data_IF_142995662982
#
_entry.id   IF_142995662982
#
_cell.length_a   1.000
_cell.length_b   1.000
_cell.length_c   1.000
_cell.angle_alpha   90.00
_cell.angle_beta   90.00
_cell.angle_gamma   90.00
#
_symmetry.space_group_name_H-M   'P 1'
#
loop_
_entity.id
_entity.type
_entity.pdbx_description
1 polymer ?
#
# COMPACT_ATOMS: atom_id res chain seq x y z
N UNK A 1 -43.55 72.56 -55.45
CA UNK A 1 -44.71 71.83 -54.52
C UNK A 1 -43.76 70.40 -54.10
N UNK A 2 -43.48 70.30 -53.12
CA UNK A 2 -44.22 69.70 -51.86
C UNK A 2 -44.90 68.07 -52.33
N UNK A 3 -44.03 67.36 -50.72
CA UNK A 3 -43.90 66.97 -49.73
C UNK A 3 -43.45 65.73 -49.49
N UNK A 4 -42.36 66.02 -48.52
CA UNK A 4 -42.01 64.64 -47.98
C UNK A 4 -42.44 63.79 -47.29
N UNK A 5 -42.46 62.54 -47.28
CA UNK A 5 -42.87 60.99 -46.84
C UNK A 5 -42.24 60.81 -45.62
N UNK A 6 -42.27 61.21 -44.56
CA UNK A 6 -41.84 60.96 -43.57
C UNK A 6 -41.97 59.51 -42.78
N UNK A 7 -40.98 58.74 -42.63
CA UNK A 7 -40.95 57.55 -42.30
C UNK A 7 -40.76 57.81 -40.29
N UNK A 8 -42.18 57.35 -39.60
CA UNK A 8 -41.92 57.86 -38.04
C UNK A 8 -41.37 56.79 -37.76
N UNK A 9 -40.28 56.77 -37.08
CA UNK A 9 -39.65 55.85 -35.83
C UNK A 9 -40.24 55.53 -35.22
N UNK A 10 -40.48 54.12 -35.03
CA UNK A 10 -41.28 53.74 -33.26
C UNK A 10 -39.70 52.84 -32.74
N UNK A 11 -39.59 53.48 -31.92
CA UNK A 11 -38.41 53.41 -30.95
C UNK A 11 -39.20 52.45 -29.95
N UNK A 12 -38.82 50.88 -29.78
CA UNK A 12 -38.93 50.29 -29.18
C UNK A 12 -38.56 50.49 -27.80
N UNK A 13 -39.08 51.11 -26.50
CA UNK A 13 -39.32 51.46 -25.54
C UNK A 13 -39.26 50.03 -24.66
N UNK A 14 -38.40 49.56 -24.79
CA UNK A 14 -38.00 47.95 -23.76
C UNK A 14 -36.62 48.08 -22.97
N UNK A 15 -36.17 48.31 -21.89
CA UNK A 15 -35.15 48.12 -21.40
C UNK A 15 -34.56 46.75 -21.35
N UNK A 16 -33.48 46.51 -22.00
CA UNK A 16 -33.09 44.78 -21.90
C UNK A 16 -33.05 44.37 -20.72
N UNK A 17 -33.56 43.35 -20.66
CA UNK A 17 -33.57 42.15 -19.52
C UNK A 17 -32.24 42.59 -19.16
N UNK A 18 -32.16 42.58 -17.81
CA UNK A 18 -31.10 42.61 -17.14
C UNK A 18 -29.91 41.28 -17.37
N UNK A 19 -29.08 41.41 -17.70
CA UNK A 19 -27.70 40.73 -18.43
C UNK A 19 -27.18 40.46 -16.89
N UNK A 20 -27.67 38.57 -16.39
CA UNK A 20 -27.28 38.34 -15.22
C UNK A 20 -25.87 38.25 -15.20
N UNK A 21 -24.84 39.24 -14.88
CA UNK A 21 -23.32 39.11 -14.73
C UNK A 21 -23.39 37.52 -13.79
N UNK A 22 -22.82 36.15 -14.28
CA UNK A 22 -22.78 34.91 -13.45
C UNK A 22 -21.16 35.45 -12.89
N UNK A 23 -21.93 35.27 -11.49
CA UNK A 23 -21.64 35.12 -10.85
C UNK A 23 -19.78 34.53 -10.25
N UNK A 24 -18.58 35.06 -9.96
CA UNK A 24 -17.45 34.35 -10.18
C UNK A 24 -17.28 33.37 -9.60
N UNK A 25 -16.75 31.95 -9.43
CA UNK A 25 -17.01 30.75 -8.63
C UNK A 25 -16.17 31.04 -7.56
N UNK A 26 -15.06 31.76 -7.66
CA UNK A 26 -13.86 32.13 -6.58
C UNK A 26 -13.19 33.21 -6.85
N UNK A 27 -12.33 33.72 -6.20
CA UNK A 27 -11.51 34.34 -6.72
C UNK A 27 -9.94 34.01 -6.32
N UNK A 28 -8.71 33.65 -6.40
CA UNK A 28 -8.09 33.32 -6.53
C UNK A 28 -6.59 33.82 -7.13
N UNK A 29 -5.88 34.46 -5.79
CA UNK A 29 -4.69 36.15 -6.30
C UNK A 29 -5.32 37.19 -7.07
N UNK A 30 -6.74 37.39 -6.91
CA UNK A 30 -7.40 38.25 -7.02
C UNK A 30 -8.00 38.55 -8.64
N UNK A 31 -7.55 37.22 -9.22
CA UNK A 31 -8.56 37.11 -10.52
C UNK A 31 -9.76 36.19 -10.16
N UNK A 32 -10.49 36.99 -11.27
CA UNK A 32 -12.02 36.25 -11.03
C UNK A 32 -12.21 35.47 -11.76
N UNK A 33 -12.16 34.23 -11.44
CA UNK A 33 -12.50 32.84 -12.76
C UNK A 33 -13.99 32.60 -12.30
N UNK A 34 -14.71 32.79 -13.72
CA UNK A 34 -15.50 32.64 -14.44
C UNK A 34 -16.36 31.36 -14.95
N UNK A 35 -15.33 30.77 -15.10
CA UNK A 35 -15.28 28.94 -15.85
C UNK A 35 -14.62 28.13 -14.95
N UNK A 36 -14.97 27.07 -14.87
CA UNK A 36 -14.12 25.55 -14.32
C UNK A 36 -13.36 25.41 -15.65
N UNK A 37 -12.03 25.69 -14.49
CA UNK A 37 -11.11 25.23 -15.70
C UNK A 37 -11.41 24.00 -16.16
N UNK A 38 -11.57 23.01 -17.40
CA UNK A 38 -11.64 21.81 -17.74
C UNK A 38 -10.38 21.25 -17.80
N UNK A 39 -8.91 22.06 -17.32
CA UNK A 39 -7.77 21.15 -17.43
C UNK A 39 -7.24 22.02 -15.97
N UNK A 40 -6.38 21.28 -15.30
CA UNK A 40 -5.88 20.85 -14.02
C UNK A 40 -5.15 22.22 -13.56
N UNK A 41 -5.66 22.74 -12.69
CA UNK A 41 -5.01 24.00 -12.16
C UNK A 41 -4.87 23.28 -10.91
N UNK A 42 -3.70 22.69 -10.09
CA UNK A 42 -3.45 22.97 -8.77
C UNK A 42 -3.05 23.68 -8.42
N UNK A 43 -2.68 24.57 -7.24
CA UNK A 43 -2.14 25.21 -6.60
C UNK A 43 -0.60 24.50 -6.62
N UNK A 44 0.69 25.27 -6.74
CA UNK A 44 2.06 25.18 -6.47
C UNK A 44 2.19 24.38 -4.80
N UNK A 45 1.50 25.42 -4.11
CA UNK A 45 1.54 25.30 -2.69
C UNK A 45 0.55 23.61 -2.27
N UNK A 46 -0.05 23.15 -3.16
CA UNK A 46 -0.81 21.87 -2.06
C UNK A 46 0.15 20.63 -3.30
N UNK A 47 1.26 20.95 -4.12
CA UNK A 47 2.04 19.90 -4.71
C UNK A 47 3.32 19.78 -3.57
N UNK A 48 4.07 20.26 -2.96
CA UNK A 48 4.94 19.66 -2.35
C UNK A 48 4.57 18.62 -1.20
N UNK A 49 3.16 18.37 -0.65
CA UNK A 49 2.73 17.67 0.33
C UNK A 49 2.64 16.54 -0.54
N UNK A 50 2.22 16.47 -1.72
CA UNK A 50 1.40 14.83 -2.23
C UNK A 50 3.12 13.89 -2.70
N UNK A 51 4.24 14.47 -3.30
CA UNK A 51 4.91 13.50 -3.94
C UNK A 51 6.01 12.94 -3.02
N UNK A 52 5.94 13.09 -1.51
CA UNK A 52 6.25 12.31 -0.27
C UNK A 52 4.97 11.13 -0.49
N UNK A 53 4.03 11.25 -1.00
CA UNK A 53 2.61 10.43 -0.69
C UNK A 53 2.38 9.82 -1.72
N UNK A 54 3.35 9.42 -3.10
CA UNK A 54 3.17 8.76 -3.82
C UNK A 54 4.22 7.64 -3.83
N UNK A 55 3.77 6.03 -4.22
CA UNK A 55 4.96 5.18 -3.97
C UNK A 55 5.60 4.92 -5.33
N UNK A 56 6.21 5.58 -6.05
CA UNK A 56 6.48 6.05 -7.25
C UNK A 56 5.31 6.30 -8.59
N UNK A 57 5.82 6.01 -9.69
CA UNK A 57 5.56 6.32 -10.94
C UNK A 57 3.97 5.66 -11.94
N UNK A 58 4.32 4.56 -11.21
CA UNK A 58 2.47 4.23 -11.66
C UNK A 58 1.50 4.31 -10.43
N UNK A 59 1.94 4.21 -9.77
CA UNK A 59 0.81 5.49 -8.72
C UNK A 59 0.22 6.71 -8.92
N UNK A 60 1.41 7.53 -9.28
CA UNK A 60 1.19 8.89 -10.26
C UNK A 60 0.33 8.85 -10.89
N UNK A 61 0.82 7.82 -12.28
CA UNK A 61 -0.16 8.11 -13.22
C UNK A 61 -1.77 7.15 -12.96
N UNK A 62 -1.92 6.13 -12.27
CA UNK A 62 -3.51 6.25 -11.78
C UNK A 62 -4.02 6.91 -11.32
N UNK A 63 -3.51 8.20 -10.04
CA UNK A 63 -4.22 8.58 -9.84
C UNK A 63 -4.33 9.86 -10.82
N UNK A 64 -3.77 10.16 -12.56
CA UNK A 64 -3.62 11.26 -12.95
C UNK A 64 -4.86 11.08 -13.91
N UNK A 65 -5.13 9.52 -13.98
CA UNK A 65 -6.23 8.41 -14.85
C UNK A 65 -7.99 8.86 -13.80
N UNK A 66 -7.37 8.47 -12.84
CA UNK A 66 -8.51 8.36 -12.18
C UNK A 66 -9.11 9.53 -11.57
N UNK A 67 -8.50 10.69 -11.56
CA UNK A 67 -8.87 12.07 -11.17
C UNK A 67 -9.67 12.79 -12.36
N UNK A 68 -9.08 12.70 -14.04
CA UNK A 68 -9.92 12.70 -14.80
C UNK A 68 -11.54 11.82 -15.32
N UNK A 69 -11.49 10.68 -14.30
CA UNK A 69 -12.35 9.73 -15.08
C UNK A 69 -12.29 8.66 -15.87
N UNK A 70 -11.10 8.60 -16.59
CA UNK A 70 -10.70 8.13 -17.50
C UNK A 70 -10.88 6.77 -17.24
N UNK A 71 -10.55 5.84 -18.42
CA UNK A 71 -10.32 4.47 -18.34
C UNK A 71 -9.26 4.04 -18.28
N UNK A 72 -8.68 3.13 -17.46
CA UNK A 72 -6.96 2.29 -17.75
C UNK A 72 -6.94 1.74 -19.17
N UNK A 73 -8.29 1.21 -19.38
CA UNK A 73 -8.23 0.54 -21.06
C UNK A 73 -7.94 1.51 -22.60
N UNK A 74 -8.79 2.70 -21.72
CA UNK A 74 -8.86 3.74 -23.35
C UNK A 74 -7.79 5.13 -22.33
N UNK A 75 -6.92 4.76 -22.08
CA UNK A 75 -5.82 6.37 -22.06
C UNK A 75 -5.55 7.29 -23.30
N UNK A 76 -5.96 8.64 -22.77
CA UNK A 76 -5.25 9.49 -23.73
C UNK A 76 -3.93 10.05 -23.50
N UNK A 77 -2.90 8.50 -24.30
CA UNK A 77 -2.00 8.73 -23.56
C UNK A 77 -1.12 10.47 -24.22
N UNK A 78 -1.61 11.12 -24.97
CA UNK A 78 -0.77 12.51 -25.18
C UNK A 78 -1.63 13.35 -24.12
N UNK A 79 -2.57 13.73 -23.64
CA UNK A 79 -3.10 14.42 -22.29
C UNK A 79 -2.03 13.35 -21.35
N UNK A 80 -2.36 12.60 -20.83
CA UNK A 80 -1.42 12.28 -19.51
C UNK A 80 -0.01 12.66 -19.65
N UNK A 81 0.71 12.32 -20.64
CA UNK A 81 2.29 12.42 -20.98
C UNK A 81 2.21 14.21 -20.51
N UNK A 82 1.20 15.02 -21.18
CA UNK A 82 1.08 16.64 -21.08
C UNK A 82 1.57 16.62 -19.49
N UNK A 83 0.31 15.98 -18.62
CA UNK A 83 0.34 15.88 -17.51
C UNK A 83 1.41 15.61 -16.33
N UNK A 84 1.37 14.50 -16.47
CA UNK A 84 3.38 13.51 -16.14
C UNK A 84 3.98 14.73 -16.24
N UNK A 85 4.62 15.30 -17.38
CA UNK A 85 5.41 15.91 -17.44
C UNK A 85 5.66 17.23 -16.89
N UNK A 86 4.90 18.26 -16.72
CA UNK A 86 4.40 19.51 -15.80
C UNK A 86 4.36 18.91 -14.22
N UNK A 87 4.25 17.82 -14.00
CA UNK A 87 4.07 17.06 -12.24
C UNK A 87 5.49 17.14 -12.12
N UNK A 88 5.92 16.52 -13.42
CA UNK A 88 7.91 16.40 -12.85
C UNK A 88 8.54 17.44 -12.63
N UNK A 89 8.31 18.45 -13.84
CA UNK A 89 8.51 19.57 -13.77
C UNK A 89 8.92 20.72 -12.70
N UNK A 90 7.40 20.59 -12.42
CA UNK A 90 7.36 21.48 -11.24
C UNK A 90 8.31 20.70 -9.66
N UNK A 91 8.45 19.32 -9.82
CA UNK A 91 9.34 19.28 -8.56
C UNK A 91 10.75 18.76 -8.97
N UNK A 92 11.34 18.90 -10.09
CA UNK A 92 12.82 19.36 -10.41
C UNK A 92 13.26 20.61 -9.94
N UNK A 93 12.83 21.39 -9.30
CA UNK A 93 13.05 22.75 -8.55
C UNK A 93 13.55 22.15 -7.21
N UNK A 94 12.84 21.30 -6.54
CA UNK A 94 12.94 20.95 -5.27
C UNK A 94 13.92 19.88 -4.82
N UNK A 95 13.92 18.63 -6.16
CA UNK A 95 14.47 17.62 -5.47
C UNK A 95 14.94 16.89 -6.15
N UNK A 96 16.28 16.38 -6.90
CA UNK A 96 17.08 15.67 -7.77
C UNK A 96 17.13 14.10 -7.75
N UNK A 97 17.25 14.04 -5.96
CA UNK A 97 18.02 12.62 -6.21
C UNK A 97 16.59 11.66 -6.16
N UNK A 98 15.07 11.94 -5.87
CA UNK A 98 14.20 11.26 -6.19
C UNK A 98 13.80 10.80 -7.38
N UNK A 99 13.95 11.47 -8.44
CA UNK A 99 13.17 11.73 -9.81
C UNK A 99 13.95 10.51 -10.81
N UNK A 100 14.83 9.66 -10.72
CA UNK A 100 15.41 8.92 -11.51
C UNK A 100 13.98 7.41 -12.47
N UNK A 101 13.25 7.17 -11.23
CA UNK A 101 12.19 6.47 -11.88
C UNK A 101 11.62 6.95 -12.47
N UNK A 102 11.11 8.59 -12.23
CA UNK A 102 9.72 9.21 -12.93
C UNK A 102 10.00 9.74 -14.59
N UNK A 103 12.04 9.86 -14.65
CA UNK A 103 12.34 10.85 -15.78
C UNK A 103 11.97 9.27 -16.60
N UNK A 104 12.28 7.84 -16.06
CA UNK A 104 12.44 6.71 -17.08
C UNK A 104 10.95 6.73 -17.37
N UNK A 105 10.22 6.57 -16.73
CA UNK A 105 8.65 6.50 -17.16
C UNK A 105 7.86 7.73 -18.19
N UNK A 106 8.81 8.85 -17.65
CA UNK A 106 8.45 10.04 -18.87
C UNK A 106 9.05 9.83 -20.09
N UNK A 107 10.11 9.03 -20.53
CA UNK A 107 10.91 8.48 -21.61
C UNK A 107 10.07 7.75 -22.20
N UNK A 108 9.14 6.50 -21.39
CA UNK A 108 8.68 5.30 -21.55
C UNK A 108 7.27 5.96 -22.32
N UNK A 109 6.47 7.31 -21.65
CA UNK A 109 5.61 7.83 -22.16
C UNK A 109 5.35 8.51 -23.47
N UNK A 110 7.21 9.51 -23.56
CA UNK A 110 7.41 9.96 -24.77
C UNK A 110 7.35 8.94 -25.75
N UNK A 111 8.17 7.47 -25.89
CA UNK A 111 7.93 6.94 -26.85
C UNK A 111 6.91 6.36 -27.32
N UNK A 112 5.72 5.86 -26.67
CA UNK A 112 4.59 5.62 -26.55
C UNK A 112 3.77 6.39 -27.43
N UNK A 113 3.81 8.00 -27.21
CA UNK A 113 3.46 9.09 -27.99
C UNK A 113 3.58 9.35 -29.05
N UNK A 114 5.10 9.17 -29.55
CA UNK A 114 5.51 9.47 -30.42
C UNK A 114 5.19 7.77 -31.58
N UNK A 115 5.11 6.66 -31.05
CA UNK A 115 4.62 5.79 -31.61
C UNK A 115 3.12 5.85 -31.76
N UNK A 116 2.58 6.54 -31.19
CA UNK A 116 0.53 6.43 -31.53
C UNK A 116 0.56 7.94 -32.29
N UNK A 117 1.38 8.84 -32.50
CA UNK A 117 1.18 9.83 -33.66
C UNK A 117 1.54 9.74 -34.91
N UNK A 118 2.83 8.76 -34.98
CA UNK A 118 3.63 8.68 -36.42
C UNK A 118 2.86 7.95 -37.52
N UNK A 119 2.39 7.91 -38.56
CA UNK A 119 2.02 7.67 -39.90
C UNK A 119 2.62 5.93 -40.26
N UNK A 120 2.50 5.22 -39.76
CA UNK A 120 2.95 3.44 -40.24
C UNK A 120 3.26 3.39 -41.14
N UNK A 121 4.18 2.95 -41.80
CA UNK A 121 4.15 2.10 -43.13
C UNK A 121 3.27 0.66 -42.97
N UNK A 122 2.98 0.35 -43.88
CA UNK A 122 1.54 -1.20 -43.80
C UNK A 122 2.37 -2.33 -43.74
N UNK A 123 2.27 -2.75 -42.61
CA UNK A 123 3.43 -3.93 -42.15
C UNK A 123 2.42 -4.98 -43.04
N UNK A 124 3.40 -6.11 -43.61
CA UNK A 124 2.80 -7.33 -44.05
C UNK A 124 2.33 -8.42 -43.28
N UNK A 125 2.95 -8.20 -42.05
CA UNK A 125 2.61 -9.54 -41.21
C UNK A 125 1.85 -8.60 -39.95
N UNK A 126 0.51 -8.97 -40.24
CA UNK A 126 -0.27 -8.47 -38.94
C UNK A 126 -0.64 -7.51 -38.21
N UNK A 127 -1.66 -7.47 -37.64
CA UNK A 127 -1.86 -6.47 -36.56
C UNK A 127 -0.98 -6.10 -35.57
N UNK A 128 -0.34 -4.72 -35.71
CA UNK A 128 0.96 -5.18 -34.44
C UNK A 128 0.13 -4.00 -33.14
N UNK A 129 0.89 -5.15 -32.64
CA UNK A 129 0.18 -4.70 -30.94
C UNK A 129 0.00 -3.33 -30.49
N UNK A 130 -1.09 -3.21 -30.06
CA UNK A 130 -1.38 -1.46 -29.31
C UNK A 130 0.22 -0.87 -28.64
N UNK A 131 0.37 -0.03 -29.12
CA UNK A 131 1.86 0.18 -28.12
C UNK A 131 1.72 0.90 -26.82
N UNK A 132 0.56 1.22 -26.45
CA UNK A 132 0.16 1.50 -24.93
C UNK A 132 -0.02 0.15 -24.03
N UNK A 133 -0.21 -1.12 -24.92
CA UNK A 133 -0.46 -2.55 -23.80
C UNK A 133 0.29 -2.77 -22.82
N UNK A 134 1.60 -2.89 -23.12
CA UNK A 134 2.37 -3.05 -21.98
C UNK A 134 1.97 -2.40 -20.86
N UNK A 135 2.16 -0.90 -20.67
CA UNK A 135 2.12 0.44 -19.74
C UNK A 135 0.52 -0.15 -18.88
N UNK A 136 -0.75 -0.71 -20.01
CA UNK A 136 -1.93 -0.82 -19.15
C UNK A 136 -2.01 -1.81 -18.42
N UNK A 137 -1.29 -2.71 -18.98
CA UNK A 137 -1.22 -4.27 -18.82
C UNK A 137 -0.41 -4.02 -17.14
N UNK A 138 0.66 -3.15 -17.00
CA UNK A 138 1.49 -3.09 -15.28
C UNK A 138 0.71 -1.88 -14.99
N UNK A 139 -0.56 -0.93 -15.13
CA UNK A 139 -1.10 -0.28 -14.36
C UNK A 139 -2.00 -1.28 -13.92
N UNK A 140 -3.01 -2.31 -14.20
CA UNK A 140 -3.79 -2.87 -13.84
C UNK A 140 -3.08 -4.14 -13.01
N UNK A 141 -2.01 -4.40 -12.94
CA UNK A 141 -1.31 -5.19 -12.48
C UNK A 141 -0.99 -4.81 -10.97
N UNK A 142 -0.61 -2.79 -10.95
CA UNK A 142 -0.33 -2.22 -9.67
C UNK A 142 -1.51 -2.09 -8.71
N UNK A 143 -2.46 -2.16 -9.63
CA UNK A 143 -3.70 -1.60 -9.03
C UNK A 143 -4.21 -2.74 -8.36
N UNK A 144 -4.30 -3.74 -8.88
CA UNK A 144 -4.67 -4.78 -8.38
C UNK A 144 -3.74 -5.45 -6.45
N UNK A 145 -2.68 -4.86 -6.63
CA UNK A 145 -1.89 -4.92 -5.83
C UNK A 145 -1.88 -4.24 -4.58
N UNK A 146 -2.07 -2.92 -5.45
CA UNK A 146 -2.83 -1.45 -4.60
C UNK A 146 -3.94 -1.72 -3.90
N UNK A 147 -5.19 -2.49 -4.66
CA UNK A 147 -6.33 -2.49 -3.96
C UNK A 147 -5.83 -3.92 -2.48
N UNK A 148 -5.20 -4.75 -3.08
CA UNK A 148 -5.30 -6.32 -2.32
C UNK A 148 -4.44 -5.37 -0.79
N UNK A 149 -3.18 -4.80 -1.22
CA UNK A 149 -2.30 -3.90 0.40
C UNK A 149 -3.59 -2.93 1.23
N UNK A 150 -4.62 -2.38 0.24
CA UNK A 150 -5.76 -1.95 1.21
C UNK A 150 -6.33 -2.62 1.81
N UNK A 151 -7.01 -3.74 1.34
CA UNK A 151 -7.63 -4.87 2.05
C UNK A 151 -7.24 -5.45 3.12
N UNK A 152 -5.74 -6.19 2.68
CA UNK A 152 -5.03 -6.71 3.98
C UNK A 152 -4.85 -5.52 4.82
N UNK A 153 -4.65 -4.00 4.98
CA UNK A 153 -4.48 -3.21 6.06
C UNK A 153 -5.79 -3.14 6.76
N UNK A 154 -6.91 -3.29 5.90
CA UNK A 154 -8.36 -3.31 6.74
C UNK A 154 -8.58 -4.35 7.58
N UNK A 155 -8.09 -5.34 7.51
CA UNK A 155 -7.77 -6.65 8.53
C UNK A 155 -7.66 -5.78 9.75
N UNK A 156 -8.50 -6.95 10.67
CA UNK A 156 -7.89 -6.67 12.55
C UNK A 156 -6.55 -7.02 12.93
N UNK A 157 -5.66 -6.26 13.35
CA UNK A 157 -4.63 -6.74 13.47
C UNK A 157 -4.70 -6.99 15.28
N UNK A 158 -3.59 -8.06 15.60
CA UNK A 158 -3.55 -8.09 17.06
C UNK A 158 -2.29 -6.65 17.55
N UNK A 159 -2.62 -6.82 19.04
CA UNK A 159 -1.61 -5.59 19.09
C UNK A 159 -2.64 -3.92 18.83
N UNK A 160 -3.20 -4.02 17.44
CA UNK A 160 -3.94 -2.50 17.12
C UNK A 160 -5.03 -2.42 17.62
N UNK A 161 -5.67 -3.54 16.94
CA UNK A 161 -6.85 -3.54 17.28
C UNK A 161 -8.08 -4.62 18.22
N UNK A 162 -6.60 -5.43 18.25
CA UNK A 162 -7.26 -6.44 19.75
C UNK A 162 -6.17 -7.23 20.22
N UNK A 163 -6.21 -7.34 21.39
CA UNK A 163 -5.66 -7.75 22.58
C UNK A 163 -5.93 -9.05 22.98
N UNK A 164 -5.05 -10.08 22.82
CA UNK A 164 -5.06 -11.56 23.76
C UNK A 164 -4.41 -11.22 25.02
N UNK A 165 -5.93 -11.36 25.81
CA UNK A 165 -6.00 -11.42 27.33
C UNK A 165 -5.94 -12.94 27.76
N UNK A 166 -4.94 -12.46 28.61
CA UNK A 166 -4.47 -14.26 29.45
C UNK A 166 -5.07 -14.15 30.90
N UNK A 167 -6.20 -14.73 31.07
CA UNK A 167 -6.73 -15.00 31.86
C UNK A 167 -6.07 -16.12 32.82
N UNK A 168 -4.96 -15.93 34.50
CA UNK A 168 -4.71 -16.99 35.02
C UNK A 168 -6.14 -17.31 36.02
N UNK A 169 -6.37 -18.73 35.70
CA UNK A 169 -7.80 -18.75 36.27
C UNK A 169 -7.04 -19.01 38.11
N UNK A 170 -6.32 -19.17 38.19
CA UNK A 170 -5.38 -19.19 39.63
C UNK A 170 -4.81 -21.22 39.47
N UNK A 171 -4.10 -21.21 40.95
CA UNK A 171 -4.42 -22.73 41.08
C UNK A 171 -5.58 -23.39 41.39
N UNK A 172 -6.32 -23.85 40.18
CA UNK A 172 -7.05 -24.42 40.63
C UNK A 172 -6.77 -25.60 41.47
N UNK A 173 -6.82 -25.54 42.74
CA UNK A 173 -6.92 -27.14 43.74
C UNK A 173 -8.20 -27.81 42.69
N UNK A 174 -7.54 -28.70 41.94
CA UNK A 174 -8.23 -29.86 41.89
C UNK A 174 -7.83 -31.27 42.80
N UNK A 175 -9.07 -30.89 43.94
CA UNK A 175 -9.16 -32.23 44.92
C UNK A 175 -9.33 -33.57 44.21
N UNK A 176 -7.88 -34.12 43.80
CA UNK A 176 -8.34 -35.35 43.61
C UNK A 176 -8.93 -36.11 45.44
N UNK A 177 -9.90 -36.57 45.21
CA UNK A 177 -10.48 -37.21 46.81
C UNK A 177 -9.04 -39.05 46.51
N UNK A 178 -8.82 -38.85 47.68
CA UNK A 178 -7.73 -40.38 47.35
C UNK A 178 -8.99 -41.72 47.22
N UNK A 179 -8.83 -42.60 46.25
CA UNK A 179 -9.74 -43.38 46.53
C UNK A 179 -9.53 -44.54 48.23
N UNK A 180 -10.77 -44.66 48.04
CA UNK A 180 -10.72 -45.40 49.72
C UNK A 180 -9.80 -46.57 49.91
N UNK A 181 -9.02 -46.32 50.54
CA UNK A 181 -8.30 -47.46 50.87
C UNK A 181 -8.44 -47.91 52.15
N UNK A 182 -7.92 -49.14 52.37
CA UNK A 182 -7.91 -49.85 53.44
C UNK A 182 -6.85 -50.40 53.95
N UNK A 183 -6.57 -49.92 55.84
CA UNK A 183 -5.15 -50.28 56.02
C UNK A 183 -4.38 -51.49 55.74
N UNK A 184 -4.65 -52.68 55.30
CA UNK A 184 -4.08 -53.34 54.86
C UNK A 184 -3.69 -53.21 53.70
N UNK A 185 -4.13 -52.46 52.76
CA UNK A 185 -3.40 -52.12 51.65
C UNK A 185 -2.27 -51.08 51.59
N UNK A 186 -2.68 -49.98 52.74
CA UNK A 186 -1.28 -49.19 53.48
C UNK A 186 -0.24 -49.96 53.56
N UNK A 187 -0.30 -51.14 54.42
CA UNK A 187 0.64 -51.94 55.01
C UNK A 187 1.34 -52.65 53.95
N UNK A 188 0.90 -52.74 53.20
CA UNK A 188 1.13 -53.81 51.85
C UNK A 188 2.37 -53.09 50.86
N UNK A 189 1.64 -51.75 50.68
CA UNK A 189 2.31 -50.69 49.99
C UNK A 189 3.93 -50.49 50.48
N UNK A 190 3.69 -49.98 52.00
CA UNK A 190 5.01 -49.78 52.72
C UNK A 190 5.99 -50.92 52.64
N UNK A 191 5.91 -51.91 52.82
CA UNK A 191 6.09 -53.51 52.90
C UNK A 191 7.14 -53.54 51.87
N UNK A 192 6.27 -53.04 50.40
CA UNK A 192 6.55 -53.20 48.98
C UNK A 192 7.61 -52.16 49.01
N UNK A 193 8.03 -51.13 49.57
CA UNK A 193 8.69 -50.42 49.66
C UNK A 193 10.07 -50.27 50.51
N UNK A 194 9.70 -50.79 51.52
CA UNK A 194 10.69 -51.49 52.51
C UNK A 194 11.20 -52.41 51.84
N UNK A 195 11.12 -53.35 51.36
CA UNK A 195 11.73 -54.38 50.01
C UNK A 195 12.54 -53.78 48.90
N UNK A 196 12.15 -52.84 48.50
CA UNK A 196 12.63 -52.13 47.68
C UNK A 196 13.85 -50.98 47.92
N UNK A 197 13.43 -50.84 49.36
CA UNK A 197 14.67 -50.01 49.87
C UNK A 197 16.05 -50.95 50.20
N UNK A 198 15.73 -52.09 50.72
CA UNK A 198 16.99 -53.18 51.09
C UNK A 198 17.30 -53.68 49.95
N UNK A 199 17.05 -53.42 48.61
CA UNK A 199 17.36 -53.95 47.30
C UNK A 199 18.34 -52.83 47.22
N UNK A 200 18.22 -51.64 47.48
CA UNK A 200 19.04 -50.52 46.95
C UNK A 200 20.24 -50.30 47.97
N UNK A 201 20.41 -50.78 48.99
CA UNK A 201 21.72 -51.09 49.84
C UNK A 201 22.54 -52.05 49.15
N UNK A 202 23.33 -51.34 48.43
CA UNK A 202 24.32 -51.78 47.85
C UNK A 202 25.59 -52.02 48.09
N UNK A 203 26.25 -52.87 47.98
CA UNK A 203 28.04 -53.08 48.34
C UNK A 203 28.73 -52.04 48.24
N UNK A 204 29.47 -51.23 49.38
CA UNK A 204 30.55 -50.70 49.06
C UNK A 204 31.93 -50.97 48.21
N UNK A 205 31.93 -50.71 47.76
CA UNK A 205 33.35 -51.33 46.29
C UNK A 205 34.13 -50.29 46.81
N UNK A 206 35.28 -50.84 47.62
CA UNK A 206 36.50 -50.27 48.55
C UNK A 206 37.47 -50.13 47.08
N UNK A 207 37.59 -49.16 46.41
CA UNK A 207 38.83 -49.53 45.72
C UNK A 207 40.23 -49.43 46.21
N UNK A 208 40.51 -50.52 46.33
CA UNK A 208 42.25 -50.55 47.22
C UNK A 208 43.24 -49.62 45.93
N UNK A 209 43.74 -48.43 46.79
CA UNK A 209 44.49 -47.70 46.17
C UNK A 209 46.14 -47.99 46.00
N UNK A 210 46.26 -49.39 44.94
CA UNK A 210 47.73 -48.78 45.08
C UNK A 210 48.30 -48.17 44.80
N UNK A 211 49.63 -48.01 45.54
CA UNK A 211 50.59 -46.35 45.28
C UNK A 211 51.02 -47.01 44.00
N UNK A 212 51.44 -45.82 42.88
CA UNK A 212 51.91 -46.65 41.71
C UNK A 212 53.64 -47.00 42.06
N UNK A 213 54.17 -46.66 43.41
CA UNK A 213 55.44 -47.17 43.67
C UNK A 213 55.33 -48.56 43.69
N UNK A 214 54.15 -49.22 44.51
CA UNK A 214 53.79 -50.68 44.77
C UNK A 214 54.07 -51.30 43.31
N UNK A 215 53.58 -51.02 42.35
CA UNK A 215 53.38 -51.39 40.84
C UNK A 215 55.15 -51.34 40.14
N UNK A 216 55.89 -50.55 40.48
CA UNK A 216 56.94 -50.16 40.05
C UNK A 216 57.98 -51.17 40.41
N UNK A 217 57.81 -51.78 41.98
CA UNK A 217 59.16 -52.71 42.21
C UNK A 217 59.13 -53.89 42.07
N UNK A 218 57.31 -54.38 41.08
CA UNK A 218 57.38 -55.89 40.64
C UNK A 218 57.43 -55.83 38.99
N UNK A 219 58.44 -55.45 38.71
CA UNK A 219 58.72 -55.47 37.17
C UNK A 219 60.21 -54.63 37.20
N UNK A 220 60.73 -55.04 37.49
CA UNK A 220 62.72 -55.23 37.41
C UNK A 220 63.16 -56.88 37.86
#
# INVERSE_FOLDING_TARGET
MGAAAAAVGIVSMFPAPPQQQEMPLAIVHGQPILQMPQDLYIPPDALEVILEAFEGPLDLLLYLIRRQNLDILDIPVAEITRQYIGYIDVMQELRFELAAEYLVMAAILAEIKSRMLLPRPPSEEGVEADPRAELVRRLQEYERFKKAAEDIDTLPRLERDTVVVHADPGEKQIRVEPPPVDLREMLLALRDVMKRAELFSHHAIERERLSVRQRMGESL
#
